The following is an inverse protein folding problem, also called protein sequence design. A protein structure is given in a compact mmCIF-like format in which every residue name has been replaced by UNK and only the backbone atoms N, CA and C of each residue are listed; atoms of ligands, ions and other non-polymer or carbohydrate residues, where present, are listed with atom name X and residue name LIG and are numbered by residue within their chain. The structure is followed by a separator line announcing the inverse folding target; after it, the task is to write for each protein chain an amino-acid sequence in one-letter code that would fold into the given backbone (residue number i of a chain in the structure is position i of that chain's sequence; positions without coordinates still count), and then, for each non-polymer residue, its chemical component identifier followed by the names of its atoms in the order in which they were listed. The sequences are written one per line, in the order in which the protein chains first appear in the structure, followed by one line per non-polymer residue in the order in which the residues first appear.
data_IF_145372125049
#
_entry.id   IF_145372125049
#
_cell.length_a   1.000
_cell.length_b   1.000
_cell.length_c   1.000
_cell.angle_alpha   90.00
_cell.angle_beta   90.00
_cell.angle_gamma   90.00
#
_symmetry.space_group_name_H-M   'P 1'
#
loop_
_entity.id
_entity.type
_entity.pdbx_description
1 polymer ?
#
# COMPACT_ATOMS: atom_id res chain seq x y z
N UNK A 1 11.94 -8.03 -20.11
CA UNK A 1 11.38 -7.01 -19.57
C UNK A 1 12.14 -6.90 -18.08
N UNK A 2 12.43 -5.96 -17.94
CA UNK A 2 13.84 -4.70 -16.51
C UNK A 2 12.47 -5.14 -15.37
N UNK A 3 13.48 -5.00 -14.01
CA UNK A 3 12.61 -5.57 -12.88
C UNK A 3 11.53 -4.55 -12.75
N UNK A 4 11.03 -5.08 -11.52
CA UNK A 4 9.36 -4.16 -11.14
C UNK A 4 10.12 -3.74 -9.80
N UNK A 5 9.77 -2.44 -9.32
CA UNK A 5 9.75 -2.28 -8.05
C UNK A 5 7.84 -2.14 -7.39
N UNK A 6 7.77 -2.49 -6.17
CA UNK A 6 6.40 -2.73 -6.26
C UNK A 6 5.97 -1.79 -4.27
N UNK A 7 5.93 -1.22 -4.27
CA UNK A 7 5.80 -0.17 -2.84
C UNK A 7 4.02 -0.58 -2.46
N UNK A 8 3.87 -0.18 -1.29
CA UNK A 8 2.39 -0.21 -0.25
C UNK A 8 2.55 -0.52 1.16
N UNK A 9 1.76 -1.32 1.32
CA UNK A 9 1.00 -2.15 2.74
C UNK A 9 1.31 -3.13 2.80
N UNK A 10 0.72 -3.88 3.87
CA UNK A 10 0.15 -5.20 4.05
C UNK A 10 -0.13 -5.98 3.00
N UNK A 11 -0.95 -5.46 1.68
CA UNK A 11 -1.76 -5.70 1.10
C UNK A 11 -0.56 -6.13 -0.30
N UNK A 12 -0.09 -5.46 -0.34
CA UNK A 12 1.72 -5.67 -1.34
C UNK A 12 2.41 -6.77 -0.58
N UNK A 13 2.81 -6.49 0.54
CA UNK A 13 3.32 -7.61 1.48
C UNK A 13 2.55 -9.30 0.90
N UNK A 14 1.29 -9.15 1.02
CA UNK A 14 1.04 -10.34 0.69
C UNK A 14 0.62 -10.77 2.51
N UNK A 15 0.23 -10.24 3.43
CA UNK A 15 -0.42 -10.76 4.86
C UNK A 15 -1.28 -11.47 4.62
N UNK A 16 -1.17 -12.81 5.50
CA UNK A 16 -2.37 -13.55 5.60
C UNK A 16 -1.94 -14.73 4.45
N UNK A 17 -1.27 -14.67 3.32
CA UNK A 17 -1.02 -15.30 2.55
C UNK A 17 -0.37 -16.93 2.83
N UNK A 18 0.27 -16.31 3.92
CA UNK A 18 0.92 -17.97 4.42
C UNK A 18 0.08 -18.69 5.36
N UNK A 19 -1.38 -18.38 5.61
CA UNK A 19 -2.26 -19.54 6.17
C UNK A 19 -2.89 -20.29 4.81
N UNK A 20 -2.69 -20.02 3.75
CA UNK A 20 -2.61 -21.19 2.73
C UNK A 20 -1.45 -22.52 2.37
N UNK A 21 -0.45 -22.36 3.27
CA UNK A 21 0.44 -23.20 3.25
C UNK A 21 0.07 -24.14 4.15
N UNK A 22 0.44 -25.52 3.43
CA UNK A 22 0.15 -26.78 4.36
C UNK A 22 0.80 -26.66 5.60
N UNK A 23 0.63 -25.86 7.00
CA UNK A 23 1.05 -25.72 8.12
C UNK A 23 0.18 -26.84 8.86
N UNK A 24 0.95 -27.80 9.21
CA UNK A 24 -0.16 -28.58 10.72
C UNK A 24 -0.43 -27.48 11.72
N UNK A 25 -1.54 -27.41 11.93
CA UNK A 25 -2.22 -26.84 13.12
C UNK A 25 -1.52 -25.92 13.57
N UNK A 26 -1.21 -24.26 13.29
CA UNK A 26 -1.15 -23.02 13.61
C UNK A 26 -2.02 -23.34 14.89
N UNK A 27 -1.66 -22.85 16.15
CA UNK A 27 -2.85 -22.77 17.07
C UNK A 27 -4.07 -21.55 16.99
N UNK A 28 -5.28 -21.55 16.92
CA UNK A 28 -6.43 -21.22 16.79
C UNK A 28 -6.18 -19.10 17.81
N UNK A 29 -5.45 -19.57 18.98
CA UNK A 29 -4.85 -18.30 19.06
C UNK A 29 -3.79 -17.57 18.79
N UNK A 30 -2.87 -18.25 17.78
CA UNK A 30 -1.94 -17.55 16.57
C UNK A 30 -2.92 -17.26 15.76
N UNK A 31 -4.22 -17.19 15.01
CA UNK A 31 -4.98 -16.67 13.88
C UNK A 31 -5.33 -15.07 14.72
N UNK A 32 -5.12 -14.69 16.31
CA UNK A 32 -5.67 -13.76 16.57
C UNK A 32 -4.86 -11.97 15.92
N UNK A 33 -5.45 -11.41 15.40
CA UNK A 33 -5.01 -10.00 15.98
C UNK A 33 -3.65 -9.61 16.69
N UNK A 34 -2.43 -10.17 16.32
CA UNK A 34 -1.50 -10.07 17.33
C UNK A 34 -0.16 -11.08 17.26
N UNK A 35 -0.56 -11.63 16.04
CA UNK A 35 0.47 -12.70 15.33
C UNK A 35 2.03 -12.12 15.90
N UNK A 36 2.72 -13.16 16.75
CA UNK A 36 4.14 -13.11 16.89
C UNK A 36 4.65 -13.84 15.58
N UNK A 37 4.82 -12.30 14.98
CA UNK A 37 5.89 -12.65 13.59
C UNK A 37 7.46 -13.70 13.78
N UNK A 38 7.40 -13.74 15.07
CA UNK A 38 8.57 -14.89 15.46
C UNK A 38 7.86 -16.57 15.32
N UNK A 39 6.36 -16.49 15.22
CA UNK A 39 6.04 -18.21 14.41
C UNK A 39 6.14 -18.23 12.92
N UNK A 40 6.37 -16.92 12.10
CA UNK A 40 6.35 -17.49 10.76
C UNK A 40 7.33 -17.95 10.26
N UNK A 41 7.09 -18.95 10.23
CA UNK A 41 8.82 -19.42 9.41
C UNK A 41 9.29 -19.71 7.89
N UNK A 42 10.40 -19.80 7.69
CA UNK A 42 10.99 -19.25 6.24
C UNK A 42 9.94 -19.49 4.94
N UNK A 43 9.59 -21.16 5.29
CA UNK A 43 8.88 -21.67 4.36
C UNK A 43 7.11 -21.25 3.86
N UNK A 44 6.71 -20.35 5.11
CA UNK A 44 5.30 -19.84 5.60
C UNK A 44 5.77 -18.55 4.33
N UNK A 45 6.94 -17.96 4.28
CA UNK A 45 7.24 -16.71 3.57
C UNK A 45 7.58 -17.09 2.43
N UNK A 46 8.14 -18.20 1.97
CA UNK A 46 8.31 -18.51 0.36
C UNK A 46 7.38 -18.95 0.01
N UNK A 47 6.43 -19.80 0.90
CA UNK A 47 4.93 -20.00 0.02
C UNK A 47 3.98 -18.44 -0.28
N UNK A 48 4.06 -17.48 0.91
CA UNK A 48 3.33 -16.07 0.66
C UNK A 48 3.76 -15.50 -0.53
N UNK A 49 5.31 -15.12 -0.44
CA UNK A 49 5.94 -14.84 -1.48
C UNK A 49 5.43 -15.41 -2.68
N UNK A 50 5.42 -16.91 -3.04
CA UNK A 50 5.49 -17.38 -4.74
C UNK A 50 3.64 -16.92 -4.70
N UNK A 51 2.95 -17.04 -4.06
CA UNK A 51 1.39 -16.57 -4.60
C UNK A 51 0.79 -15.01 -4.67
N UNK A 52 2.07 -13.95 -4.11
CA UNK A 52 1.20 -12.04 -3.97
C UNK A 52 1.52 -11.70 -5.36
N UNK A 53 0.58 -10.72 -5.76
CA UNK A 53 0.40 -10.38 -7.11
C UNK A 53 1.95 -9.88 -7.40
N UNK A 54 2.62 -8.97 -6.41
CA UNK A 54 4.04 -8.50 -6.99
C UNK A 54 4.91 -9.75 -7.58
N UNK A 55 4.42 -10.96 -7.06
CA UNK A 55 5.66 -12.46 -7.34
C UNK A 55 5.19 -12.75 -8.72
N UNK A 56 3.13 -13.00 -8.70
CA UNK A 56 2.99 -13.34 -10.12
C UNK A 56 2.65 -12.36 -11.21
N UNK A 57 3.21 -11.00 -11.29
CA UNK A 57 3.38 -10.16 -12.35
C UNK A 57 4.65 -10.40 -12.74
N UNK A 58 5.66 -10.67 -11.59
CA UNK A 58 7.32 -10.67 -12.27
C UNK A 58 7.34 -11.99 -12.91
N UNK A 59 6.40 -12.72 -12.45
CA UNK A 59 6.93 -14.30 -13.15
C UNK A 59 5.85 -14.18 -14.69
N UNK A 60 4.83 -13.82 -14.29
CA UNK A 60 4.39 -13.53 -16.17
C UNK A 60 5.25 -12.77 -17.11
N UNK A 61 6.27 -11.90 -16.74
CA UNK A 61 7.01 -10.84 -17.78
C UNK A 61 8.66 -11.78 -17.73
N UNK A 62 8.89 -12.76 -17.01
CA UNK A 62 9.84 -12.96 -16.45
C UNK A 62 11.16 -12.41 -16.35
N UNK A 63 10.89 -11.49 -14.98
CA UNK A 63 11.67 -10.70 -14.80
C UNK A 63 11.55 -10.48 -13.02
N UNK A 64 12.69 -10.03 -12.59
CA UNK A 64 12.51 -9.75 -11.01
C UNK A 64 11.65 -8.69 -10.46
N UNK A 65 10.97 -8.80 -9.11
CA UNK A 65 10.52 -7.77 -8.51
C UNK A 65 11.55 -7.47 -7.43
N UNK A 66 11.66 -5.87 -6.90
CA UNK A 66 11.63 -5.51 -5.58
C UNK A 66 10.62 -5.35 -4.71
N UNK A 67 10.14 -5.81 -3.62
CA UNK A 67 9.29 -5.26 -2.82
C UNK A 67 9.68 -4.48 -1.34
N UNK A 68 9.15 -3.25 -1.19
CA UNK A 68 9.85 -2.35 -0.28
C UNK A 68 9.39 -2.95 1.30
N UNK A 69 8.47 -4.13 1.49
CA UNK A 69 8.90 -5.00 2.62
C UNK A 69 9.11 -6.37 2.68
N UNK A 70 10.05 -6.35 1.87
CA UNK A 70 11.18 -7.62 1.76
C UNK A 70 12.49 -7.44 2.45
N UNK A 71 12.84 -6.47 3.08
CA UNK A 71 13.57 -6.19 3.75
C UNK A 71 13.66 -6.21 5.85
N UNK A 72 12.32 -6.22 5.86
CA UNK A 72 12.23 -6.48 7.28
C UNK A 72 10.90 -6.77 7.84
N UNK A 73 10.84 -8.23 8.62
CA UNK A 73 9.36 -8.36 8.54
C UNK A 73 8.57 -7.69 9.20
N UNK A 74 8.71 -6.51 10.31
CA UNK A 74 8.98 -5.68 11.17
C UNK A 74 7.89 -4.28 10.79
N UNK A 75 8.96 -3.72 10.04
CA UNK A 75 8.63 -2.42 9.04
C UNK A 75 7.83 -2.20 8.40
N UNK A 76 7.24 -2.93 7.58
CA UNK A 76 6.70 -2.81 6.47
C UNK A 76 4.72 -2.74 6.54
N UNK A 77 4.62 -3.40 7.62
CA UNK A 77 3.20 -3.78 7.88
C UNK A 77 2.17 -2.38 8.03
N UNK A 78 1.33 -1.58 7.42
CA UNK A 78 1.43 -0.76 7.08
C UNK A 78 1.29 0.32 7.02
N UNK A 79 2.84 0.71 5.87
CA UNK A 79 3.75 1.86 5.15
C UNK A 79 2.62 2.51 4.19
N UNK A 80 3.04 3.88 4.02
CA UNK A 80 2.41 5.02 3.50
C UNK A 80 3.01 4.84 1.79
N UNK A 81 2.78 5.42 1.15
CA UNK A 81 3.53 5.89 -0.17
C UNK A 81 4.73 6.50 -0.37
N UNK A 82 4.83 8.03 0.75
CA UNK A 82 5.74 7.98 1.16
C UNK A 82 6.95 7.45 1.26
N UNK A 83 6.60 6.39 2.77
CA UNK A 83 7.44 6.06 3.28
C UNK A 83 8.01 4.58 1.89
N UNK A 84 7.00 4.33 1.22
CA UNK A 84 7.74 3.77 -0.51
C UNK A 84 8.43 4.18 -1.33
N UNK A 85 8.30 5.49 -1.79
CA UNK A 85 9.08 6.42 -2.25
C UNK A 85 10.82 6.39 -1.51
N UNK A 86 10.60 6.80 -0.18
CA UNK A 86 11.60 6.64 0.68
C UNK A 86 12.52 5.96 0.37
N UNK A 87 11.66 4.51 0.50
CA UNK A 87 12.86 3.41 0.37
C UNK A 87 12.96 2.73 -0.88
N UNK A 88 12.86 3.74 -2.24
CA UNK A 88 13.02 3.25 -3.25
C UNK A 88 14.10 4.42 -3.70
N UNK A 89 13.85 5.56 -3.54
CA UNK A 89 15.23 7.11 -3.11
C UNK A 89 16.33 5.95 -2.33
N UNK A 90 16.38 5.40 -1.23
CA UNK A 90 17.16 4.97 -0.70
C UNK A 90 17.69 3.53 -1.49
N UNK A 91 17.49 2.39 -2.16
CA UNK A 91 17.93 1.75 -3.11
C UNK A 91 18.55 2.52 -4.05
N UNK A 92 18.37 3.11 -4.88
CA UNK A 92 19.10 3.66 -5.88
C UNK A 92 20.11 5.27 -5.50
N UNK A 93 20.15 5.98 -4.53
CA UNK A 93 21.12 6.60 -4.14
C UNK A 93 21.95 6.55 -2.94
N UNK A 94 21.42 5.69 -1.88
CA UNK A 94 22.33 5.61 -0.62
C UNK A 94 22.33 4.25 -0.93
N UNK A 95 22.10 3.07 -0.66
CA UNK A 95 22.21 1.72 -0.88
C UNK A 95 23.32 1.36 -2.33
N UNK A 96 22.96 1.76 -3.18
CA UNK A 96 23.43 2.10 -4.63
C UNK A 96 23.56 0.92 -5.36
N UNK A 97 22.46 -0.02 -5.10
CA UNK A 97 22.51 -1.54 -5.14
C UNK A 97 21.58 -1.66 -6.61
N UNK A 98 20.84 -0.75 -7.05
CA UNK A 98 20.19 -0.37 -8.63
C UNK A 98 20.03 0.48 -8.85
N UNK A 99 20.24 0.58 -10.34
CA UNK A 99 20.29 1.81 -11.33
C UNK A 99 18.58 2.18 -11.47
N UNK A 100 18.22 3.48 -12.14
CA UNK A 100 16.96 3.35 -12.43
C UNK A 100 16.60 2.86 -13.30
N UNK A 101 17.60 2.51 -14.67
CA UNK A 101 17.55 1.53 -15.75
C UNK A 101 17.46 0.29 -15.33
N UNK A 102 17.67 -0.11 -13.95
CA UNK A 102 17.46 -1.82 -14.29
C UNK A 102 15.66 -2.18 -13.77
N UNK A 103 15.05 -0.85 -13.59
CA UNK A 103 13.82 -0.81 -13.89
C UNK A 103 12.90 -0.54 -15.24
N UNK A 104 11.72 -0.92 -15.52
CA UNK A 104 10.80 -0.86 -16.27
C UNK A 104 9.28 -0.23 -14.97
N UNK A 105 9.22 -0.21 -14.28
CA UNK A 105 7.75 -0.18 -13.80
C UNK A 105 7.70 -0.14 -12.57
N UNK A 106 7.13 1.17 -11.30
CA UNK A 106 6.73 1.23 -10.11
C UNK A 106 5.34 0.99 -10.02
N UNK A 107 4.82 -0.35 -9.25
CA UNK A 107 3.36 -0.58 -8.86
C UNK A 107 3.20 0.02 -7.02
N UNK A 108 2.54 0.91 -7.21
CA UNK A 108 2.66 1.60 -5.93
C UNK A 108 1.10 1.24 -5.78
N UNK A 109 1.06 0.46 -4.70
CA UNK A 109 -0.43 0.96 -4.01
C UNK A 109 -0.54 1.76 -2.66
N UNK A 110 -1.57 2.27 -3.45
CA UNK A 110 -1.95 3.79 -2.45
C UNK A 110 -2.70 3.19 -0.89
N UNK A 111 -2.15 3.16 0.30
CA UNK A 111 -2.58 3.13 1.30
C UNK A 111 -3.82 4.48 1.75
N UNK A 112 -3.93 4.53 3.33
CA UNK A 112 -4.73 5.19 3.60
C UNK A 112 -4.10 6.36 3.74
N UNK A 113 -4.72 7.73 3.33
CA UNK A 113 -4.00 8.89 2.92
C UNK A 113 -3.73 9.83 4.35
N UNK A 114 -4.23 8.90 5.34
CA UNK A 114 -4.06 9.22 6.62
C UNK A 114 -2.60 8.82 7.50
N UNK A 115 -1.94 7.72 6.39
CA UNK A 115 -0.74 7.50 6.82
C UNK A 115 0.53 8.25 6.53
N UNK A 116 0.51 8.96 5.39
CA UNK A 116 1.27 9.97 4.90
C UNK A 116 1.39 11.12 6.46
N UNK A 117 2.64 11.65 6.04
CA UNK A 117 3.02 12.73 6.86
C UNK A 117 2.18 14.10 6.34
N UNK A 118 1.39 15.15 7.11
CA UNK A 118 1.22 16.18 6.74
C UNK A 118 2.18 17.12 7.13
N UNK A 119 2.20 18.02 6.17
CA UNK A 119 3.52 18.87 6.27
C UNK A 119 2.61 20.42 6.12
N UNK A 120 3.48 21.35 7.58
CA UNK A 120 2.89 22.25 7.40
C UNK A 120 4.33 23.25 8.03
N UNK A 121 4.09 24.62 7.84
CA UNK A 121 5.25 25.82 8.40
C UNK A 121 4.24 27.01 9.21
N UNK A 122 5.37 26.45 10.08
CA UNK A 122 4.95 27.48 11.39
C UNK A 122 6.12 28.79 11.94
N UNK A 123 5.79 30.04 11.72
CA UNK A 123 6.86 30.83 11.90
C UNK A 123 8.14 30.97 11.29
N UNK A 124 8.18 30.48 10.31
CA UNK A 124 8.89 29.87 9.23
C UNK A 124 9.82 28.78 9.61
N UNK A 125 9.18 27.65 10.51
CA UNK A 125 9.99 26.29 10.29
C UNK A 125 8.80 25.41 10.00
N UNK A 126 9.57 25.00 8.89
CA UNK A 126 8.58 23.79 8.80
C UNK A 126 8.26 22.86 10.15
N UNK A 127 7.37 22.01 9.63
CA UNK A 127 6.91 20.84 10.55
C UNK A 127 6.25 19.58 9.82
N UNK A 128 5.99 18.88 10.31
CA UNK A 128 5.39 17.50 10.03
C UNK A 128 4.80 16.51 10.97
N UNK A 129 4.02 16.18 10.88
CA UNK A 129 2.87 15.17 11.64
C UNK A 129 2.25 13.96 11.36
N UNK A 130 1.73 13.07 11.87
CA UNK A 130 0.70 11.94 11.02
C UNK A 130 -0.32 12.51 11.51
N UNK A 131 -1.40 12.42 10.13
CA UNK A 131 -3.05 12.87 10.69
C UNK A 131 -3.39 11.05 10.61
N UNK A 132 -3.53 10.09 11.81
CA UNK A 132 -3.72 8.91 11.20
C UNK A 132 -5.79 9.21 12.08
N UNK A 133 -6.05 8.42 10.93
CA UNK A 133 -7.37 8.28 10.92
C UNK A 133 -8.51 8.86 12.37
N UNK A 134 -9.48 9.15 11.78
CA UNK A 134 -10.94 9.86 12.20
C UNK A 134 -10.87 9.72 14.38
N UNK A 135 -9.97 8.54 14.55
CA UNK A 135 -10.16 8.88 16.12
C UNK A 135 -8.65 9.50 16.49
N UNK A 136 -7.97 9.53 15.35
CA UNK A 136 -6.54 9.81 15.88
C UNK A 136 -6.34 11.28 15.73
N UNK A 137 -7.04 12.53 15.35
CA UNK A 137 -7.31 13.64 15.98
C UNK A 137 -7.17 13.56 17.50
N UNK A 138 -7.80 13.19 18.24
CA UNK A 138 -7.82 13.02 19.31
C UNK A 138 -6.49 12.13 20.08
N UNK A 139 -5.35 11.13 19.18
CA UNK A 139 -4.33 11.34 19.90
C UNK A 139 -3.51 11.70 19.44
N UNK A 140 -3.26 12.64 18.35
CA UNK A 140 -2.38 13.61 17.63
C UNK A 140 -2.26 14.26 19.31
N UNK A 141 -3.29 14.89 19.42
CA UNK A 141 -3.50 15.90 21.24
C UNK A 141 -3.16 14.95 22.47
N UNK A 142 -2.65 13.70 22.08
CA UNK A 142 -2.17 13.03 23.49
C UNK A 142 -1.10 12.37 23.58
N UNK A 143 -0.33 12.24 22.44
CA UNK A 143 0.90 11.37 22.78
C UNK A 143 2.17 12.22 22.32
N UNK A 144 2.22 13.39 21.20
CA UNK A 144 3.20 14.12 20.96
C UNK A 144 2.74 15.53 20.90
N UNK A 145 4.97 16.50 21.70
CA UNK A 145 5.04 17.43 21.49
C UNK A 145 5.28 18.22 20.04
N UNK A 146 4.59 17.24 19.05
CA UNK A 146 4.25 18.12 17.80
C UNK A 146 2.51 18.61 17.93
N UNK A 147 1.88 17.56 18.34
CA UNK A 147 0.44 18.28 19.06
C UNK A 147 0.36 19.93 19.33
N UNK A 148 1.00 19.94 20.18
CA UNK A 148 1.03 22.04 20.53
C UNK A 148 1.52 22.64 19.40
N UNK A 149 2.21 22.40 18.32
CA UNK A 149 2.85 22.65 17.27
C UNK A 149 1.43 23.00 16.14
N UNK A 150 0.84 21.56 15.75
CA UNK A 150 -0.14 21.74 14.55
C UNK A 150 -1.49 22.17 15.81
N UNK A 151 -1.98 22.03 16.61
CA UNK A 151 -2.82 23.24 17.22
C UNK A 151 -2.31 24.59 17.01
N UNK A 152 -1.42 24.91 17.31
CA UNK A 152 -1.03 26.71 17.17
C UNK A 152 -1.40 27.01 15.70
N UNK A 153 -0.93 25.87 15.14
CA UNK A 153 -1.10 26.41 13.54
C UNK A 153 -2.45 25.80 13.45
N UNK A 154 -3.52 25.17 13.62
CA UNK A 154 -4.86 25.18 13.62
C UNK A 154 -5.59 26.69 13.65
N UNK A 155 -5.09 27.22 15.05
CA UNK A 155 -5.27 27.98 15.58
C UNK A 155 -5.34 29.41 14.66
N UNK A 156 -3.55 29.42 14.71
CA UNK A 156 -3.61 31.02 13.68
C UNK A 156 -3.96 30.52 12.52
N UNK A 157 -4.37 29.79 11.86
CA UNK A 157 -5.28 29.97 10.35
C UNK A 157 -6.34 29.70 10.56
N UNK A 158 -7.05 29.74 11.51
CA UNK A 158 -8.59 29.48 11.60
C UNK A 158 -9.37 27.94 11.01
N UNK A 159 -7.96 26.73 11.43
CA UNK A 159 -8.82 25.26 10.46
C UNK A 159 -9.18 24.76 11.30
N UNK A 160 -10.30 23.76 10.27
CA UNK A 160 -11.49 22.93 11.28
C UNK A 160 -10.48 21.81 10.69
N UNK A 161 -11.10 20.49 11.30
CA UNK A 161 -10.69 19.17 11.01
C UNK A 161 -10.65 19.36 9.40
N UNK A 162 -12.02 19.67 8.46
CA UNK A 162 -12.30 19.22 7.50
C UNK A 162 -11.32 20.38 6.52
N UNK A 163 -10.67 21.18 6.97
CA UNK A 163 -10.07 22.26 5.95
C UNK A 163 -8.57 21.52 5.98
N UNK A 164 -8.35 20.88 7.37
CA UNK A 164 -7.04 20.35 7.48
C UNK A 164 -7.06 18.78 6.36
N UNK A 165 -8.07 18.40 6.65
CA UNK A 165 -8.29 17.29 5.64
C UNK A 165 -8.15 17.22 4.22
N UNK A 166 -8.78 18.48 3.82
CA UNK A 166 -9.06 18.89 2.24
C UNK A 166 -7.05 19.38 1.88
N UNK A 167 -6.42 20.10 2.72
CA UNK A 167 -5.13 20.42 2.78
C UNK A 167 -4.16 19.68 3.13
N UNK A 168 -4.24 18.43 3.54
CA UNK A 168 -3.62 16.95 3.79
C UNK A 168 -3.92 16.48 2.56
N UNK A 169 -5.14 16.07 1.98
CA UNK A 169 -5.55 15.34 0.75
C UNK A 169 -4.62 16.19 -0.60
N UNK A 170 -4.58 17.41 -0.63
CA UNK A 170 -4.09 18.02 -1.76
C UNK A 170 -2.44 18.09 -1.81
N UNK A 171 -2.13 17.91 -0.47
CA UNK A 171 -0.32 17.73 -0.62
C UNK A 171 -0.14 16.42 -0.68
N UNK A 172 -0.59 15.50 -0.23
CA UNK A 172 -0.66 14.02 -0.88
C UNK A 172 -0.69 13.94 -2.40
N UNK A 173 -1.62 14.41 -2.91
CA UNK A 173 -1.93 14.25 -4.56
C UNK A 173 -0.47 15.29 -5.40
N UNK A 174 0.11 16.36 -4.56
CA UNK A 174 0.50 16.83 -4.95
C UNK A 174 2.16 16.18 -5.43
N UNK A 175 2.50 15.93 -3.91
CA UNK A 175 3.59 14.94 -3.78
C UNK A 175 3.52 13.80 -4.70
N UNK A 176 2.64 13.21 -4.81
CA UNK A 176 2.35 11.53 -5.50
C UNK A 176 2.60 12.15 -7.04
N UNK A 177 1.86 13.23 -7.32
CA UNK A 177 2.29 13.73 -8.60
C UNK A 177 3.50 14.13 -9.32
N UNK A 178 4.25 14.46 -8.32
CA UNK A 178 5.81 15.29 -8.36
C UNK A 178 6.61 14.10 -8.30
N UNK A 179 6.44 12.58 -7.74
CA UNK A 179 7.32 12.10 -7.49
C UNK A 179 7.21 10.87 -8.87
N UNK A 180 6.08 10.85 -9.49
CA UNK A 180 5.54 10.19 -10.74
C UNK A 180 5.93 11.01 -11.66
N UNK A 181 6.18 12.01 -11.80
CA UNK A 181 7.38 12.60 -12.91
C UNK A 181 8.59 12.47 -12.78
N UNK A 182 8.86 12.13 -11.96
CA UNK A 182 10.75 12.19 -11.30
C UNK A 182 10.43 10.90 -11.89
N UNK A 183 10.46 9.68 -11.67
CA UNK A 183 10.04 8.52 -12.07
C UNK A 183 10.08 8.40 -13.23
N UNK A 184 9.20 8.84 -13.70
CA UNK A 184 9.29 8.54 -15.30
C UNK A 184 10.18 9.15 -16.41
N UNK A 185 10.74 10.55 -15.65
CA UNK A 185 11.64 11.11 -16.09
C UNK A 185 12.88 10.56 -16.54
N UNK A 186 13.21 9.85 -15.30
CA UNK A 186 14.08 8.50 -14.93
C UNK A 186 14.20 6.82 -15.82
N UNK A 187 13.05 7.48 -16.69
CA UNK A 187 12.89 6.13 -17.47
C UNK A 187 11.88 4.98 -16.49
N UNK A 188 11.45 4.97 -15.47
CA UNK A 188 10.55 4.22 -14.70
C UNK A 188 9.17 4.33 -14.98
N UNK A 189 8.15 4.07 -15.59
CA UNK A 189 6.62 4.19 -15.57
C UNK A 189 5.80 3.53 -14.60
N UNK A 190 5.34 4.63 -13.77
CA UNK A 190 4.62 4.34 -12.19
C UNK A 190 3.12 4.27 -12.89
N UNK A 191 2.84 3.63 -12.06
CA UNK A 191 1.25 2.90 -12.30
C UNK A 191 0.71 2.70 -10.57
N UNK A 192 -0.36 3.21 -10.56
CA UNK A 192 -1.29 2.64 -9.18
C UNK A 192 -1.86 2.04 -9.30
N UNK A 193 -2.21 1.37 -8.49
CA UNK A 193 -3.71 0.39 -7.84
C UNK A 193 -3.87 1.27 -6.60
N UNK A 194 -5.31 1.34 -5.95
CA UNK A 194 -5.78 2.05 -4.77
C UNK A 194 -6.28 1.08 -3.84
N UNK A 195 -5.88 1.20 -2.71
CA UNK A 195 -6.64 0.04 -1.67
C UNK A 195 -8.55 0.43 -1.29
N UNK A 196 -8.57 1.74 -1.62
CA UNK A 196 -9.58 2.08 -1.11
C UNK A 196 -10.85 2.83 -2.07
N UNK A 197 -11.65 2.42 -1.99
CA UNK A 197 -12.72 3.78 -3.17
C UNK A 197 -13.12 4.82 -2.00
N UNK A 198 -11.78 6.14 -1.98
CA UNK A 198 -11.92 7.52 -1.55
C UNK A 198 -12.21 8.02 -2.90
N UNK A 199 -13.83 8.15 -2.82
CA UNK A 199 -14.54 9.24 -3.66
C UNK A 199 -13.97 10.55 -3.53
N UNK A 200 -13.05 10.55 -2.63
CA UNK A 200 -12.66 12.35 -2.10
C UNK A 200 -11.34 12.09 -3.29
N UNK A 201 -10.85 10.99 -3.29
CA UNK A 201 -9.11 11.15 -4.47
C UNK A 201 -10.60 11.38 -5.61
N UNK A 202 -11.20 10.33 -6.30
CA UNK A 202 -11.60 10.83 -7.56
C UNK A 202 -12.10 12.04 -7.90
N UNK A 203 -12.58 13.39 -7.42
CA UNK A 203 -13.00 14.55 -7.36
C UNK A 203 -11.52 15.28 -7.47
N UNK A 204 -10.68 14.99 -6.91
CA UNK A 204 -9.13 15.95 -6.69
C UNK A 204 -8.25 15.18 -7.93
N UNK A 205 -8.53 13.86 -8.66
CA UNK A 205 -7.93 13.32 -9.65
C UNK A 205 -8.03 14.25 -11.22
N UNK A 206 -7.18 14.93 -11.51
CA UNK A 206 -6.80 15.60 -12.65
C UNK A 206 -6.25 14.40 -13.57
N UNK A 207 -6.89 15.23 -15.03
CA UNK A 207 -6.68 14.28 -16.43
C UNK A 207 -5.20 13.39 -16.00
N UNK A 208 -4.05 14.16 -15.62
CA UNK A 208 -3.05 13.14 -15.06
C UNK A 208 -2.97 12.08 -14.52
N UNK A 209 -3.83 11.88 -13.50
CA UNK A 209 -3.83 10.93 -12.93
C UNK A 209 -4.76 9.30 -13.62
N UNK A 210 -5.68 9.90 -14.73
CA UNK A 210 -6.27 9.08 -15.23
C UNK A 210 -5.29 7.55 -15.89
N UNK A 211 -4.52 7.63 -16.41
CA UNK A 211 -3.87 6.80 -17.53
C UNK A 211 -2.71 6.38 -16.12
N UNK A 212 -2.58 6.81 -14.89
CA UNK A 212 -1.97 6.42 -13.88
C UNK A 212 -2.23 4.91 -12.98
N UNK A 213 -3.88 4.95 -12.95
CA UNK A 213 -4.74 4.32 -12.46
C UNK A 213 -4.94 2.70 -13.38
N UNK A 214 -4.20 1.93 -12.40
CA UNK A 214 -5.15 0.39 -12.85
C UNK A 214 -6.69 -0.11 -11.80
N UNK A 215 -7.23 -0.15 -13.24
CA UNK A 215 -8.74 -0.78 -12.60
C UNK A 215 -9.02 -1.82 -12.23
N UNK A 216 -9.54 -2.48 -11.26
CA UNK A 216 -9.25 -4.61 -11.43
C UNK A 216 -10.63 -4.74 -11.67
N UNK A 217 -10.85 -5.58 -12.75
CA UNK A 217 -11.66 -6.32 -13.18
C UNK A 217 -11.28 -8.00 -12.69
N UNK A 218 -13.26 -8.14 -12.57
CA UNK A 218 -13.24 -9.53 -11.78
C UNK A 218 -14.89 -9.64 -12.36
N UNK A 219 -14.96 -10.42 -13.32
CA UNK A 219 -16.15 -11.11 -14.13
C UNK A 219 -17.17 -10.01 -14.75
N UNK A 220 -16.33 -9.33 -15.40
CA UNK A 220 -16.95 -8.21 -15.81
C UNK A 220 -17.50 -7.18 -14.77
N UNK A 221 -16.59 -7.37 -13.37
CA UNK A 221 -17.17 -6.03 -12.78
C UNK A 221 -15.93 -5.25 -12.73
N UNK A 222 -15.99 -4.01 -12.60
CA UNK A 222 -14.92 -2.84 -12.53
C UNK A 222 -15.06 -1.92 -11.41
N UNK A 223 -13.69 -2.07 -10.72
CA UNK A 223 -13.08 -1.54 -9.55
C UNK A 223 -12.21 -0.60 -9.58
N UNK A 224 -11.87 0.12 -8.87
CA UNK A 224 -11.12 1.46 -8.59
C UNK A 224 -9.83 1.11 -7.52
N UNK A 225 -10.41 -0.10 -6.94
CA UNK A 225 -9.61 -0.35 -5.40
C UNK A 225 -9.86 -1.77 -5.47
N UNK A 226 -8.60 -2.26 -4.53
CA UNK A 226 -8.36 -3.58 -3.71
C UNK A 226 -9.55 -3.72 -2.71
N UNK A 227 -10.16 -2.51 -2.52
CA UNK A 227 -11.56 -3.24 -0.99
C UNK A 227 -12.94 -3.43 -2.11
N UNK A 228 -12.96 -2.70 -3.17
CA UNK A 228 -14.27 -2.78 -4.23
C UNK A 228 -13.79 -4.26 -4.73
N UNK A 229 -12.42 -4.70 -4.87
CA UNK A 229 -12.47 -6.22 -5.77
C UNK A 229 -13.20 -7.12 -4.32
N UNK A 230 -12.69 -6.94 -3.32
CA UNK A 230 -12.55 -7.68 -2.07
C UNK A 230 -14.35 -7.92 -1.96
N UNK A 231 -14.99 -6.95 -2.20
CA UNK A 231 -16.33 -7.10 -1.62
C UNK A 231 -17.22 -7.80 -2.52
N UNK A 232 -16.62 -8.11 -3.57
CA UNK A 232 -17.41 -8.56 -4.90
C UNK A 232 -17.84 -10.14 -4.87
N UNK A 233 -16.83 -11.11 -3.82
CA UNK A 233 -17.05 -12.27 -3.27
C UNK A 233 -16.11 -12.52 -2.44
N UNK A 234 -16.98 -13.00 -1.19
CA UNK A 234 -16.41 -14.12 -0.19
C UNK A 234 -15.13 -14.63 0.16
N UNK A 235 -14.80 -14.97 -1.34
CA UNK A 235 -13.42 -15.91 -1.61
C UNK A 235 -12.17 -14.88 -1.89
N UNK A 236 -12.63 -13.19 -2.42
CA UNK A 236 -11.63 -12.15 -1.92
C UNK A 236 -11.06 -12.07 -0.51
N UNK A 237 -11.65 -12.29 0.43
CA UNK A 237 -11.05 -12.15 1.89
C UNK A 237 -10.94 -13.46 2.18
N UNK A 238 -9.73 -13.40 3.21
CA UNK A 238 -8.81 -14.54 3.92
C UNK A 238 -9.41 -15.57 4.80
N UNK A 239 -9.86 -14.60 5.12
CA UNK A 239 -11.17 -15.03 6.45
C UNK A 239 -12.20 -16.06 5.89
N UNK A 240 -13.08 -15.27 4.87
CA UNK A 240 -14.30 -16.01 4.44
C UNK A 240 -13.97 -16.97 3.16
N UNK A 241 -12.83 -16.84 2.51
CA UNK A 241 -12.23 -17.89 1.87
C UNK A 241 -11.65 -19.13 2.37
N UNK A 242 -10.70 -19.33 3.67
CA UNK A 242 -10.38 -20.23 4.31
C UNK A 242 -11.27 -21.05 5.03
N UNK A 243 -12.67 -20.01 5.59
CA UNK A 243 -13.73 -20.25 6.08
C UNK A 243 -14.35 -21.30 5.07
N UNK A 244 -14.57 -20.98 3.91
CA UNK A 244 -15.68 -22.07 2.85
C UNK A 244 -14.74 -23.17 2.43
N UNK A 245 -13.20 -22.85 2.33
CA UNK A 245 -12.60 -23.84 2.08
C UNK A 245 -12.58 -25.33 3.27
N UNK A 246 -12.95 -24.94 4.70
CA UNK A 246 -12.87 -25.29 6.03
C UNK A 246 -11.14 -25.76 6.35
N UNK A 247 -10.48 -24.84 5.85
CA UNK A 247 -9.13 -25.08 6.43
C UNK A 247 -8.63 -24.48 7.18
N UNK A 248 -8.95 -23.29 7.71
CA UNK A 248 -8.67 -22.60 9.21
C UNK A 248 -9.75 -21.29 9.36
N UNK A 249 -9.52 -21.01 10.78
CA UNK A 249 -10.42 -19.87 11.50
C UNK A 249 -9.23 -18.66 11.34
N UNK A 250 -9.06 -18.24 10.47
CA UNK A 250 -8.29 -16.96 9.94
C UNK A 250 -9.10 -15.85 10.29
N UNK A 251 -8.98 -14.62 11.25
CA UNK A 251 -9.55 -13.39 11.69
C UNK A 251 -8.64 -12.30 10.08
N UNK A 252 -7.91 -12.71 9.53
CA UNK A 252 -7.06 -11.47 8.59
C UNK A 252 -8.22 -11.25 7.56
N UNK A 253 -8.38 -10.42 7.65
CA UNK A 253 -9.42 -9.39 6.40
C UNK A 253 -8.75 -8.89 5.53
N UNK A 254 -7.19 -9.78 5.03
CA UNK A 254 -6.82 -9.20 3.73
C UNK A 254 -6.93 -9.82 2.79
N UNK A 255 -6.52 -9.52 1.43
CA UNK A 255 -6.85 -10.13 0.04
C UNK A 255 -6.36 -11.58 0.18
N UNK A 256 -7.31 -12.12 -0.26
CA UNK A 256 -7.31 -13.41 -0.62
C UNK A 256 -6.19 -14.07 -1.67
N UNK A 257 -5.81 -15.75 -1.68
CA UNK A 257 -4.87 -15.71 -2.58
C UNK A 257 -6.06 -15.31 -3.97
N UNK A 258 -6.90 -15.60 -4.45
CA UNK A 258 -7.54 -15.23 -5.27
C UNK A 258 -7.89 -13.89 -5.50
N UNK A 259 -7.76 -13.23 -4.68
CA UNK A 259 -7.44 -11.58 -4.95
C UNK A 259 -6.36 -11.29 -5.30
N UNK A 260 -5.34 -11.95 -4.80
CA UNK A 260 -4.04 -11.73 -5.35
C UNK A 260 -4.05 -11.84 -7.29
N UNK A 261 -4.43 -12.97 -7.49
CA UNK A 261 -4.37 -13.53 -8.82
C UNK A 261 -5.20 -12.58 -9.53
N UNK A 262 -6.61 -12.08 -8.96
CA UNK A 262 -7.41 -11.54 -10.29
C UNK A 262 -6.29 -9.41 -9.95
N UNK A 263 -5.69 -9.16 -8.66
CA UNK A 263 -4.90 -8.66 -8.77
C UNK A 263 -3.57 -8.42 -9.52
N UNK A 264 -2.90 -9.43 -10.14
CA UNK A 264 -1.98 -9.68 -11.19
C UNK A 264 -2.12 -9.53 -12.11
N UNK A 265 -3.49 -10.28 -12.68
CA UNK A 265 -3.94 -10.53 -14.12
C UNK A 265 -4.34 -8.75 -14.58
N UNK A 266 -4.67 -7.97 -13.62
CA UNK A 266 -5.72 -6.43 -14.18
C UNK A 266 -3.93 -6.03 -14.28
N UNK A 267 -2.83 -5.67 -13.30
CA UNK A 267 -1.68 -5.45 -13.63
C UNK A 267 -1.38 -5.72 -14.67
N UNK A 268 -0.88 -6.99 -14.92
CA UNK A 268 -0.35 -7.97 -16.26
C UNK A 268 -1.11 -7.32 -17.57
N UNK A 269 -2.64 -6.83 -17.57
CA UNK A 269 -3.18 -6.68 -18.78
C UNK A 269 -2.92 -4.87 -19.14
N UNK A 270 -3.27 -3.94 -18.19
CA UNK A 270 -2.67 -3.11 -18.33
C UNK A 270 -1.18 -2.63 -18.56
N UNK A 271 0.41 -3.38 -18.33
CA UNK A 271 1.03 -3.22 -18.43
C UNK A 271 1.49 -3.57 -19.85
N UNK A 272 0.57 -4.25 -20.73
CA UNK A 272 0.34 -5.10 -22.21
C UNK A 272 0.37 -3.93 -23.03
N UNK A 273 -0.75 -3.06 -22.57
CA UNK A 273 -1.07 -1.96 -23.49
C UNK A 273 0.31 -0.81 -23.63
#
# INVERSE_FOLDING_TARGET
MKGILFGGCSFTWGQGLYFYSDLPNLPFEAQNYGFDFKEITESMLNYKNSIRYPRLVANYFETFEVTKNDVGVLLGNGGSEDESFEYFDYLFNVEKKYKYSDFSYIILQLSNIWRNDFHFELNGVDYKTKLHNNNLYNHVKKDFVRGEKFDEYCEINNYSFSDIEVLHKKQQLKRLKDKIIFYNENGIEVKIISWHNDLFLESLLDDFFKDVFIKLNYNNKITDSIQGLMSFSEDMVIEDDLKNNKKIRCKDRHPSKECHKIIANSIIENLKK
#
